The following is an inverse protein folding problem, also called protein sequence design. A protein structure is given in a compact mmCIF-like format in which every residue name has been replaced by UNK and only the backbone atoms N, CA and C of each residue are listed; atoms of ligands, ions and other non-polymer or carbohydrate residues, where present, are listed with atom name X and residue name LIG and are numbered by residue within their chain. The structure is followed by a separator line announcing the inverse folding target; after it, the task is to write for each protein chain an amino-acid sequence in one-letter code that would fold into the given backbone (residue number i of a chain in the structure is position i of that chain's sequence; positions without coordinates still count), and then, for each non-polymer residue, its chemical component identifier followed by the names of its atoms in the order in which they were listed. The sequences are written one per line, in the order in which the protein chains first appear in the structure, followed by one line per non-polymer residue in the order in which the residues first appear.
data_IF_469727068144
#
_entry.id   IF_469727068144
#
_cell.length_a   1.000
_cell.length_b   1.000
_cell.length_c   1.000
_cell.angle_alpha   90.00
_cell.angle_beta   90.00
_cell.angle_gamma   90.00
#
_symmetry.space_group_name_H-M   'P 1'
#
loop_
_entity.id
_entity.type
_entity.pdbx_description
1 polymer ?
#
# COMPACT_ATOMS: atom_id res chain seq x y z
N UNK A 1 -6.84 -13.02 14.58
CA UNK A 1 -7.91 -13.47 15.51
C UNK A 1 -8.93 -14.44 14.47
N UNK A 2 -9.70 -14.80 15.63
CA UNK A 2 -10.76 -16.14 14.70
C UNK A 2 -11.77 -15.51 14.98
N UNK A 3 -12.69 -15.99 13.40
CA UNK A 3 -14.29 -15.30 13.62
C UNK A 3 -14.98 -16.64 12.71
N UNK A 4 -16.11 -16.22 13.17
CA UNK A 4 -16.83 -17.80 12.32
C UNK A 4 -17.52 -17.29 11.01
N UNK A 5 -17.25 -18.59 9.88
CA UNK A 5 -17.79 -18.21 8.68
C UNK A 5 -18.67 -19.52 8.44
N UNK A 6 -19.84 -19.56 7.79
CA UNK A 6 -20.29 -20.34 7.50
C UNK A 6 -20.02 -22.16 8.62
N UNK A 7 -20.29 -21.97 9.76
CA UNK A 7 -20.27 -22.74 10.32
C UNK A 7 -18.81 -23.43 10.78
N UNK A 8 -17.65 -22.60 10.38
CA UNK A 8 -16.62 -22.98 10.84
C UNK A 8 -15.85 -21.69 11.34
N UNK A 9 -14.71 -21.86 12.34
CA UNK A 9 -13.69 -20.69 12.99
C UNK A 9 -12.73 -20.57 11.85
N UNK A 10 -12.58 -19.43 11.45
CA UNK A 10 -11.54 -19.21 10.92
C UNK A 10 -10.76 -18.23 11.18
N UNK A 11 -9.01 -18.55 10.97
CA UNK A 11 -8.45 -17.35 11.71
C UNK A 11 -7.72 -16.15 10.68
N UNK A 12 -7.82 -15.06 11.00
CA UNK A 12 -6.99 -14.00 10.27
C UNK A 12 -5.55 -13.80 11.32
N UNK A 13 -4.69 -13.82 10.37
CA UNK A 13 -3.29 -13.05 10.85
C UNK A 13 -3.31 -12.40 11.64
N UNK A 14 -4.02 -10.73 10.78
CA UNK A 14 -4.10 -9.24 11.19
C UNK A 14 -2.98 -8.55 10.49
N UNK A 15 -2.14 -7.87 11.75
CA UNK A 15 -0.82 -7.15 11.47
C UNK A 15 -0.72 -6.06 10.22
N UNK A 16 -1.96 -5.70 10.43
CA UNK A 16 -2.51 -4.30 9.27
C UNK A 16 -1.18 -3.14 9.49
N UNK A 17 -0.80 -2.91 8.33
CA UNK A 17 0.52 -1.91 8.82
C UNK A 17 0.98 -1.13 7.64
N UNK A 18 1.72 -0.10 8.08
CA UNK A 18 1.54 1.31 7.10
C UNK A 18 2.95 1.22 7.00
N UNK A 19 3.31 0.78 4.96
CA UNK A 19 5.00 1.26 4.89
C UNK A 19 5.31 2.78 4.09
N UNK A 20 6.31 3.30 4.34
CA UNK A 20 7.49 3.84 3.01
C UNK A 20 7.66 3.40 1.76
N UNK A 21 7.73 4.44 0.92
CA UNK A 21 8.09 3.82 -0.75
C UNK A 21 9.61 3.09 -0.48
N UNK A 22 10.15 2.47 0.89
CA UNK A 22 11.16 2.06 0.19
C UNK A 22 11.40 1.02 1.21
N UNK A 23 10.16 0.38 2.03
CA UNK A 23 9.72 -0.68 2.66
C UNK A 23 9.89 -0.59 4.27
N UNK A 24 10.16 0.18 4.63
CA UNK A 24 10.09 0.32 6.01
C UNK A 24 8.32 0.49 6.46
N UNK A 25 8.25 -0.35 7.86
CA UNK A 25 7.15 -0.32 8.43
C UNK A 25 6.94 0.80 9.62
N UNK A 26 6.38 1.56 9.07
CA UNK A 26 5.93 3.18 10.02
C UNK A 26 5.23 3.03 10.67
N UNK A 27 4.30 1.89 10.30
CA UNK A 27 2.64 2.12 11.52
C UNK A 27 2.60 0.51 11.12
N UNK A 28 2.35 -0.62 12.37
CA UNK A 28 1.73 -1.69 12.17
C UNK A 28 0.55 -1.77 13.91
N UNK A 29 -0.09 -2.46 13.55
CA UNK A 29 -1.51 -2.89 14.83
C UNK A 29 -0.96 -4.18 15.42
N UNK A 30 -1.44 -3.81 16.81
CA UNK A 30 -1.48 -5.13 17.80
C UNK A 30 -1.75 -6.66 16.98
N UNK A 31 -1.91 -7.32 17.45
CA UNK A 31 -1.85 -8.58 17.50
C UNK A 31 -4.18 -8.65 18.30
N UNK A 32 -4.43 -7.69 18.44
CA UNK A 32 -5.96 -7.42 18.60
C UNK A 32 -6.55 -6.79 18.06
N UNK A 33 -7.74 -6.83 18.27
CA UNK A 33 -8.84 -5.73 17.96
C UNK A 33 -8.39 -4.49 18.30
N UNK A 34 -7.90 -3.04 17.22
CA UNK A 34 -7.48 -2.02 17.98
C UNK A 34 -7.82 -0.96 16.47
N UNK A 35 -6.78 -0.17 16.16
CA UNK A 35 -6.65 1.30 15.21
C UNK A 35 -5.06 1.34 15.69
N UNK A 36 -4.80 1.92 14.35
CA UNK A 36 -3.68 1.89 14.41
C UNK A 36 -3.15 2.98 13.52
N UNK A 37 -2.37 4.43 13.71
CA UNK A 37 -1.91 5.44 12.77
C UNK A 37 -0.88 6.09 12.87
N UNK A 38 -0.57 6.63 11.47
CA UNK A 38 0.47 7.66 11.34
C UNK A 38 0.52 8.55 10.07
N UNK A 39 1.49 9.75 10.41
CA UNK A 39 1.45 10.47 9.65
C UNK A 39 2.24 10.19 8.22
N UNK A 40 1.97 10.24 7.01
CA UNK A 40 2.67 10.24 5.59
C UNK A 40 2.82 11.42 5.12
N UNK A 41 4.12 11.83 4.48
CA UNK A 41 4.30 12.81 3.38
C UNK A 41 3.67 12.70 2.17
N UNK A 42 3.18 13.21 1.66
CA UNK A 42 1.99 13.26 0.28
C UNK A 42 3.43 13.04 -1.09
N UNK A 43 4.05 13.88 -0.87
CA UNK A 43 5.42 14.02 -1.76
C UNK A 43 6.47 13.15 -1.44
N UNK A 44 6.64 12.28 -0.52
CA UNK A 44 7.63 11.21 -0.52
C UNK A 44 7.71 10.56 -1.80
N UNK A 45 6.41 9.92 -1.88
CA UNK A 45 6.08 8.57 -3.20
C UNK A 45 6.97 9.50 -4.85
N UNK A 46 6.38 10.71 -4.65
CA UNK A 46 7.04 11.38 -6.28
C UNK A 46 8.66 11.64 -6.27
N UNK A 47 9.60 11.80 -4.81
CA UNK A 47 10.83 11.74 -4.84
C UNK A 47 11.52 10.70 -4.81
N UNK A 48 10.76 9.80 -4.29
CA UNK A 48 11.72 7.89 -4.42
C UNK A 48 11.03 7.93 -6.27
N UNK A 49 10.46 7.67 -6.51
CA UNK A 49 9.73 7.45 -8.28
C UNK A 49 10.70 8.45 -9.08
N UNK A 50 11.35 9.71 -8.91
CA UNK A 50 12.36 10.34 -9.43
C UNK A 50 13.49 9.88 -9.31
N UNK A 51 14.02 9.39 -8.38
CA UNK A 51 15.62 8.68 -8.30
C UNK A 51 15.31 7.12 -8.61
N UNK A 52 14.29 6.80 -8.55
CA UNK A 52 14.39 5.19 -9.40
C UNK A 52 12.99 5.25 -10.73
N UNK A 53 13.03 5.83 -11.32
CA UNK A 53 12.13 5.54 -12.39
C UNK A 53 11.49 3.85 -12.90
N UNK A 54 11.45 2.93 -12.47
CA UNK A 54 11.12 1.65 -12.73
C UNK A 54 10.50 1.59 -13.60
N UNK A 55 9.16 2.86 -13.28
CA UNK A 55 8.03 3.13 -14.25
C UNK A 55 8.19 2.92 -15.56
N UNK A 56 9.56 3.54 -15.87
CA UNK A 56 10.17 3.76 -17.13
C UNK A 56 10.58 2.63 -18.06
N UNK A 57 11.25 1.77 -17.25
CA UNK A 57 11.77 0.63 -17.52
C UNK A 57 10.74 -0.63 -18.24
N UNK A 58 9.59 -0.56 -17.90
CA UNK A 58 8.61 -1.36 -17.95
C UNK A 58 8.41 -1.27 -19.15
N UNK A 59 9.06 -2.51 -20.17
CA UNK A 59 9.23 -2.79 -21.49
C UNK A 59 7.70 -3.81 -22.15
N UNK A 60 6.52 -3.63 -21.33
CA UNK A 60 5.26 -4.41 -21.10
C UNK A 60 4.38 -3.81 -20.65
N UNK A 61 3.54 -2.95 -21.57
CA UNK A 61 2.38 -1.95 -20.53
C UNK A 61 2.81 -0.68 -20.96
N UNK A 62 2.55 -0.26 -21.49
CA UNK A 62 2.08 1.37 -21.77
C UNK A 62 1.38 1.37 -23.20
N UNK A 63 0.04 1.06 -22.91
CA UNK A 63 -1.32 1.69 -24.09
C UNK A 63 -1.28 2.92 -23.24
N UNK A 64 -1.59 3.40 -24.68
CA UNK A 64 -1.11 5.02 -24.26
C UNK A 64 -2.72 6.05 -23.74
N UNK A 65 -3.18 5.22 -23.31
CA UNK A 65 -4.88 5.52 -23.18
C UNK A 65 -5.37 6.61 -21.49
N UNK A 66 -3.88 6.48 -21.06
CA UNK A 66 -4.30 6.58 -19.58
C UNK A 66 -3.70 8.24 -19.09
N UNK A 67 -3.07 8.75 -20.07
CA UNK A 67 -2.44 10.11 -19.87
C UNK A 67 -3.58 11.42 -20.34
N UNK A 68 -4.40 11.01 -20.40
CA UNK A 68 -5.71 12.09 -21.03
C UNK A 68 -6.41 12.97 -20.22
N UNK A 69 -7.01 12.13 -19.19
CA UNK A 69 -8.15 12.22 -17.64
C UNK A 69 -7.60 13.49 -16.86
N UNK A 70 -6.28 13.93 -17.00
CA UNK A 70 -5.83 14.46 -15.91
C UNK A 70 -5.95 16.05 -16.31
N UNK A 71 -6.24 16.63 -17.27
CA UNK A 71 -6.45 17.98 -17.25
C UNK A 71 -7.36 18.45 -17.54
N UNK A 72 -8.76 18.87 -16.65
CA UNK A 72 -9.61 19.89 -16.69
C UNK A 72 -9.79 20.00 -15.25
#
# INVERSE_FOLDING_TARGET
GAYEAKGKTLFNYGHSLAIDPWGLVVARASDGIGIVSTRLDPRMPAAVRARMPVAEHRRIGRSSEGMAIAAE
#
